data_IF_084217467537
#
_entry.id   IF_084217467537
#
_cell.length_a   1.000
_cell.length_b   1.000
_cell.length_c   1.000
_cell.angle_alpha   90.00
_cell.angle_beta   90.00
_cell.angle_gamma   90.00
#
_symmetry.space_group_name_H-M   'P 1'
#
loop_
_entity.id
_entity.type
_entity.pdbx_description
1 polymer ?
#
# COMPACT_ATOMS: atom_id res chain seq x y z
N UNK A 1 -28.94 3.28 -6.46
CA UNK A 1 -28.80 4.26 -5.26
C UNK A 1 -27.56 4.65 -5.53
N UNK A 2 -27.87 6.30 -5.00
CA UNK A 2 -27.16 7.05 -5.25
C UNK A 2 -26.07 7.79 -3.82
N UNK A 3 -24.63 7.15 -3.63
CA UNK A 3 -23.63 8.28 -2.97
C UNK A 3 -22.19 7.40 -3.70
N UNK A 4 -21.87 7.54 -4.72
CA UNK A 4 -20.55 7.13 -5.22
C UNK A 4 -19.66 8.03 -4.80
N UNK A 5 -19.27 7.99 -3.21
CA UNK A 5 -18.20 9.08 -2.81
C UNK A 5 -16.83 8.87 -3.39
N UNK A 6 -17.10 9.47 -4.68
CA UNK A 6 -15.69 9.71 -5.45
C UNK A 6 -14.79 10.16 -4.71
N UNK A 7 -15.28 11.48 -3.39
CA UNK A 7 -14.19 12.41 -3.08
C UNK A 7 -13.23 11.17 -2.47
N UNK A 8 -11.72 11.84 -1.95
CA UNK A 8 -11.05 11.12 -1.36
C UNK A 8 -11.20 11.67 0.13
N UNK A 9 -10.89 10.45 0.72
CA UNK A 9 -10.85 10.75 2.36
C UNK A 9 -9.44 10.69 3.09
N UNK A 10 -8.52 10.74 2.72
CA UNK A 10 -7.17 10.63 2.83
C UNK A 10 -7.23 12.00 4.54
N UNK A 11 -6.58 10.93 5.99
CA UNK A 11 -6.09 12.06 6.66
C UNK A 11 -5.06 12.32 6.51
N UNK A 12 -4.09 12.86 7.44
CA UNK A 12 -3.10 14.02 7.64
C UNK A 12 -2.07 13.61 7.48
N UNK A 13 -1.82 12.01 8.22
CA UNK A 13 -0.67 11.47 8.67
C UNK A 13 -0.44 11.18 7.06
N UNK A 14 -1.83 10.63 6.67
CA UNK A 14 -1.41 9.70 5.17
C UNK A 14 -0.67 10.57 3.42
N UNK A 15 -1.69 11.90 3.86
CA UNK A 15 -1.02 13.37 3.23
C UNK A 15 0.47 13.42 3.40
N UNK A 16 0.34 13.36 4.51
CA UNK A 16 2.09 13.82 4.92
C UNK A 16 3.24 12.80 4.22
N UNK A 17 2.73 11.38 4.47
CA UNK A 17 3.56 10.42 3.72
C UNK A 17 3.43 10.48 2.31
N UNK A 18 2.75 10.88 1.74
CA UNK A 18 2.59 11.26 0.07
C UNK A 18 3.34 12.60 -0.12
N UNK A 19 3.35 13.15 0.59
CA UNK A 19 4.02 14.42 0.00
C UNK A 19 5.17 14.40 0.43
N UNK A 20 6.17 13.66 1.09
CA UNK A 20 7.09 13.22 1.18
C UNK A 20 7.95 12.33 0.25
N UNK A 21 7.11 11.33 0.24
CA UNK A 21 7.58 10.21 -0.71
C UNK A 21 7.16 10.84 -1.99
N UNK A 22 6.33 11.70 -2.98
CA UNK A 22 6.20 11.99 -3.95
C UNK A 22 6.64 13.13 -4.11
N UNK A 23 6.76 14.23 -3.42
CA UNK A 23 7.88 15.64 -3.49
C UNK A 23 8.79 15.79 -3.30
N UNK A 24 9.45 14.58 -2.11
CA UNK A 24 10.22 15.00 -1.03
C UNK A 24 10.57 16.08 -0.83
N UNK A 25 9.00 16.62 -0.15
CA UNK A 25 8.77 17.43 1.15
C UNK A 25 8.40 17.08 2.18
N UNK A 26 9.12 17.86 3.57
CA UNK A 26 8.24 17.19 4.75
C UNK A 26 7.71 18.50 5.13
N UNK A 27 6.44 17.76 5.47
CA UNK A 27 5.39 19.08 5.97
C UNK A 27 5.62 19.60 7.08
N UNK A 28 5.83 21.06 6.91
CA UNK A 28 6.25 21.37 8.67
C UNK A 28 4.90 22.16 9.41
N UNK A 29 3.98 22.58 8.34
CA UNK A 29 2.42 22.81 8.88
C UNK A 29 1.54 22.24 7.63
N UNK A 30 0.26 21.38 7.96
CA UNK A 30 -0.72 21.30 7.26
C UNK A 30 -2.16 20.86 7.90
N UNK A 31 -2.69 21.61 6.76
CA UNK A 31 -4.06 21.62 6.95
C UNK A 31 -5.08 21.64 5.62
N UNK A 32 -6.20 20.67 5.99
CA UNK A 32 -7.21 20.83 5.05
C UNK A 32 -7.83 21.87 4.90
N UNK A 33 -8.04 22.27 2.99
CA UNK A 33 -8.98 23.20 2.40
C UNK A 33 -10.12 22.72 2.40
N UNK A 34 -11.31 24.14 2.06
CA UNK A 34 -11.82 23.90 1.17
C UNK A 34 -12.16 23.35 0.25
N UNK A 35 -13.24 21.67 -0.27
CA UNK A 35 -13.17 21.40 -1.35
C UNK A 35 -14.72 20.86 -1.75
N UNK A 36 -14.53 20.64 -3.05
CA UNK A 36 -16.12 19.93 -3.72
C UNK A 36 -15.72 19.13 -3.76
N UNK A 37 -15.39 18.04 -4.78
CA UNK A 37 -15.33 17.07 -5.72
C UNK A 37 -13.90 16.12 -5.18
N UNK A 38 -12.72 16.95 -4.76
CA UNK A 38 -11.55 16.54 -4.97
C UNK A 38 -11.03 16.87 -3.24
N UNK A 39 -9.95 16.50 -3.14
CA UNK A 39 -9.47 16.67 -1.16
C UNK A 39 -8.37 17.77 -1.24
N UNK A 40 -8.63 19.25 -0.84
CA UNK A 40 -7.32 19.50 -0.86
C UNK A 40 -6.45 19.58 0.51
N UNK A 41 -5.46 20.34 0.54
CA UNK A 41 -4.55 20.33 1.10
C UNK A 41 -3.51 21.67 1.14
N UNK A 42 -3.31 22.53 1.85
CA UNK A 42 -2.20 23.65 2.20
C UNK A 42 -0.93 22.77 2.85
N UNK A 43 0.27 23.27 2.62
CA UNK A 43 1.44 22.33 2.93
C UNK A 43 2.48 23.44 3.05
N UNK A 44 3.03 23.67 4.24
CA UNK A 44 4.31 24.09 4.11
C UNK A 44 6.09 24.10 4.28
N UNK A 45 7.10 23.30 3.64
CA UNK A 45 7.20 22.69 3.65
C UNK A 45 9.12 23.13 4.46
N UNK A 46 9.35 22.63 5.19
CA UNK A 46 10.45 22.52 5.98
C UNK A 46 11.90 23.19 5.05
N UNK A 47 11.91 22.31 3.94
CA UNK A 47 12.78 22.90 2.84
C UNK A 47 12.02 24.11 2.08
N UNK A 48 11.21 24.77 2.71
CA UNK A 48 10.64 25.91 1.90
C UNK A 48 9.76 26.03 0.89
N UNK A 49 8.78 26.86 1.06
CA UNK A 49 7.43 27.72 0.28
C UNK A 49 6.37 26.88 0.57
N UNK A 50 5.13 27.14 0.30
CA UNK A 50 3.69 27.02 0.62
C UNK A 50 3.15 26.32 -0.26
N UNK A 51 2.24 24.96 -0.34
CA UNK A 51 1.77 24.37 -1.82
C UNK A 51 0.14 24.15 -1.01
N UNK A 52 -0.49 23.87 -2.01
CA UNK A 52 -1.56 22.86 -2.13
C UNK A 52 -1.55 21.76 -3.00
N UNK A 53 -1.31 20.92 -1.92
CA UNK A 53 -1.81 19.43 -2.29
C UNK A 53 -3.29 19.13 -2.87
N UNK A 54 -3.38 18.85 -4.13
CA UNK A 54 -4.87 18.29 -4.41
C UNK A 54 -4.83 17.11 -4.90
N UNK A 55 -5.62 16.19 -4.25
CA UNK A 55 -6.18 14.87 -4.55
C UNK A 55 -7.07 14.75 -5.24
N UNK A 56 -7.34 14.40 -6.55
CA UNK A 56 -8.23 14.39 -7.42
C UNK A 56 -9.39 13.01 -7.13
N UNK A 57 -10.52 13.31 -7.35
CA UNK A 57 -11.65 11.94 -6.67
C UNK A 57 -11.43 11.03 -8.04
N UNK A 58 -12.11 10.09 -7.64
CA UNK A 58 -11.72 8.28 -8.38
C UNK A 58 -12.53 8.54 -9.77
N UNK A 59 -13.38 9.44 -9.74
CA UNK A 59 -14.20 9.63 -11.48
C UNK A 59 -13.04 10.33 -12.31
N UNK A 60 -12.60 11.41 -11.72
CA UNK A 60 -11.97 12.55 -12.67
C UNK A 60 -10.76 11.10 -13.22
N UNK A 61 -9.92 10.30 -12.43
CA UNK A 61 -8.83 9.73 -12.27
C UNK A 61 -8.88 8.91 -13.15
N UNK A 62 -9.76 8.59 -13.98
CA UNK A 62 -10.04 7.44 -15.01
C UNK A 62 -9.94 8.32 -16.32
N UNK A 63 -9.74 9.45 -16.61
CA UNK A 63 -9.39 10.56 -17.75
C UNK A 63 -8.03 11.37 -17.02
N UNK A 64 -6.79 10.61 -17.21
CA UNK A 64 -5.45 11.48 -17.10
C UNK A 64 -5.68 12.76 -18.04
N UNK A 65 -5.87 12.59 -18.92
CA UNK A 65 -5.61 13.76 -20.06
C UNK A 65 -6.41 14.46 -20.00
N UNK A 66 -7.50 14.94 -19.30
CA UNK A 66 -8.16 15.55 -19.02
C UNK A 66 -7.73 16.51 -17.73
N UNK A 67 -7.08 16.22 -16.94
CA UNK A 67 -5.92 16.63 -16.10
C UNK A 67 -4.86 17.09 -16.68
N UNK A 68 -4.21 16.75 -17.44
CA UNK A 68 -3.11 16.95 -17.99
C UNK A 68 -3.27 18.24 -18.93
N UNK A 69 -4.45 18.29 -19.54
CA UNK A 69 -4.88 19.49 -20.53
C UNK A 69 -5.07 20.82 -19.32
N UNK A 70 -5.67 20.41 -18.23
CA UNK A 70 -5.80 21.81 -17.29
C UNK A 70 -4.01 21.74 -16.46
N UNK A 71 -3.68 21.35 -16.64
CA UNK A 71 -1.94 21.81 -15.86
C UNK A 71 -1.28 22.23 -16.73
N UNK A 72 -1.28 22.12 -18.34
CA UNK A 72 -0.96 22.36 -19.34
C UNK A 72 -1.48 23.95 -19.37
N UNK A 73 -3.09 24.45 -19.30
CA UNK A 73 -3.32 25.08 -19.53
C UNK A 73 -3.04 26.39 -17.98
N UNK A 74 -2.77 26.08 -17.24
CA UNK A 74 -2.37 27.17 -16.21
C UNK A 74 -0.93 27.15 -16.01
N UNK A 75 0.04 26.22 -16.89
CA UNK A 75 1.37 26.70 -17.48
C UNK A 75 1.94 27.32 -18.24
N UNK A 76 0.43 27.53 -19.56
CA UNK A 76 0.31 28.58 -20.61
C UNK A 76 0.10 29.63 -20.06
N UNK A 77 -0.98 30.20 -19.34
CA UNK A 77 -1.47 31.03 -18.70
C UNK A 77 -0.10 31.88 -17.71
N UNK A 78 0.65 31.26 -16.80
CA UNK A 78 1.76 31.05 -16.06
C UNK A 78 2.62 32.09 -17.06
N UNK A 79 3.13 31.68 -17.73
CA UNK A 79 4.32 31.58 -18.72
C UNK A 79 4.02 33.32 -19.78
N UNK A 80 2.83 33.30 -19.79
CA UNK A 80 2.52 34.22 -20.70
C UNK A 80 1.58 36.19 -19.22
N UNK A 81 2.74 35.80 -18.41
CA UNK A 81 2.52 36.72 -17.33
C UNK A 81 1.16 36.19 -16.67
N UNK A 82 0.55 35.69 -16.69
CA UNK A 82 -1.12 35.45 -15.79
C UNK A 82 -0.64 34.99 -14.39
N UNK A 83 -1.57 35.46 -13.43
CA UNK A 83 -1.16 35.01 -12.34
C UNK A 83 -1.71 33.56 -11.84
N UNK A 84 -1.33 32.33 -12.48
CA UNK A 84 -2.48 31.38 -12.24
C UNK A 84 -0.79 30.84 -11.81
N UNK A 85 -1.92 29.39 -10.92
CA UNK A 85 -0.75 28.28 -10.36
C UNK A 85 0.36 27.71 -11.11
N UNK A 86 0.89 27.12 -10.52
CA UNK A 86 2.41 26.37 -11.27
C UNK A 86 2.29 25.07 -10.58
N UNK A 87 2.27 24.27 -11.20
CA UNK A 87 2.17 22.29 -10.62
C UNK A 87 3.71 22.70 -10.76
N UNK A 88 3.97 21.97 -9.38
CA UNK A 88 5.26 21.01 -9.29
C UNK A 88 5.43 19.52 -9.57
N UNK A 89 6.63 19.15 -10.35
CA UNK A 89 6.97 17.86 -10.75
C UNK A 89 6.95 17.06 -9.66
N UNK A 90 6.70 15.92 -9.49
CA UNK A 90 6.95 14.72 -8.74
C UNK A 90 8.13 14.48 -8.92
N UNK A 91 8.66 13.29 -7.57
CA UNK A 91 9.97 12.77 -7.67
C UNK A 91 10.89 12.21 -9.07
N UNK A 92 9.57 11.42 -9.78
CA UNK A 92 9.66 11.23 -11.15
C UNK A 92 9.63 12.41 -12.35
N UNK A 93 9.38 13.44 -11.77
CA UNK A 93 9.50 14.75 -13.25
C UNK A 93 7.96 14.46 -13.39
N UNK A 94 7.18 13.97 -13.03
CA UNK A 94 5.40 14.07 -14.23
C UNK A 94 5.04 14.97 -13.03
N UNK A 95 3.73 15.55 -14.09
CA UNK A 95 3.46 16.87 -13.19
C UNK A 95 1.98 16.38 -12.02
N UNK A 96 1.34 14.57 -12.07
CA UNK A 96 0.63 13.94 -11.84
C UNK A 96 1.28 13.17 -10.93
N UNK A 97 0.37 12.19 -10.22
CA UNK A 97 0.58 10.99 -9.79
C UNK A 97 -0.50 10.22 -9.62
N UNK A 98 -0.74 8.93 -10.03
CA UNK A 98 -1.57 7.93 -9.96
C UNK A 98 -1.67 7.10 -8.87
N UNK A 99 -2.55 6.81 -7.97
CA UNK A 99 -2.54 6.47 -6.77
C UNK A 99 -3.22 5.46 -6.89
N UNK A 100 -3.26 4.11 -6.08
CA UNK A 100 -4.50 3.25 -5.70
C UNK A 100 -4.41 2.76 -3.84
N UNK A 101 -5.43 3.59 -3.31
CA UNK A 101 -5.62 4.44 -2.25
C UNK A 101 -6.82 3.26 -2.21
N UNK A 102 -7.24 2.68 -1.08
CA UNK A 102 -8.47 2.40 -0.36
C UNK A 102 -8.77 1.64 1.09
N UNK A 103 -9.63 1.51 1.21
CA UNK A 103 -9.75 0.31 2.67
C UNK A 103 -9.59 -0.86 2.62
N UNK A 104 -8.17 -0.77 3.36
CA UNK A 104 -7.30 -2.31 3.90
C UNK A 104 -7.49 -2.81 4.58
N UNK A 105 -7.49 -4.09 5.27
CA UNK A 105 -7.87 -4.68 6.43
C UNK A 105 -6.97 -4.16 7.82
N UNK A 106 -5.82 -4.12 7.06
CA UNK A 106 -4.20 -3.99 7.57
C UNK A 106 -3.80 -4.70 8.52
N UNK A 107 -4.48 -6.20 8.75
CA UNK A 107 -3.71 -7.19 9.39
C UNK A 107 -4.74 -8.40 8.88
N UNK A 108 -4.67 -8.75 7.62
CA UNK A 108 -5.28 -9.91 7.04
C UNK A 108 -4.26 -11.35 7.50
N UNK A 109 -3.93 -11.79 8.80
CA UNK A 109 -2.55 -12.70 8.70
C UNK A 109 -3.23 -13.88 8.64
N UNK A 110 -2.48 -15.28 8.88
CA UNK A 110 -3.57 -16.77 9.35
C UNK A 110 -4.42 -16.63 10.18
N UNK A 111 -4.51 -15.93 11.34
CA UNK A 111 -4.88 -16.00 12.64
C UNK A 111 -6.75 -15.20 12.18
N UNK A 112 -6.52 -14.63 11.39
CA UNK A 112 -7.86 -13.59 10.64
C UNK A 112 -8.57 -13.85 9.32
N UNK A 113 -8.25 -15.44 8.74
CA UNK A 113 -8.38 -15.64 7.48
C UNK A 113 -9.72 -17.20 8.28
N UNK A 114 -10.34 -17.56 8.47
CA UNK A 114 -11.12 -18.80 8.66
C UNK A 114 -11.64 -19.36 7.13
N UNK A 115 -10.83 -20.76 7.33
CA UNK A 115 -11.44 -22.21 6.04
C UNK A 115 -12.31 -22.80 6.26
N UNK A 116 -12.83 -23.45 5.68
CA UNK A 116 -14.06 -24.58 5.61
C UNK A 116 -13.21 -25.77 4.75
N UNK A 117 -13.16 -26.76 5.07
CA UNK A 117 -12.97 -27.86 4.20
C UNK A 117 -14.00 -28.55 3.28
N UNK A 118 -14.04 -28.09 1.71
CA UNK A 118 -14.96 -28.64 0.72
C UNK A 118 -14.32 -30.06 0.08
N UNK A 119 -15.16 -30.02 -0.79
CA UNK A 119 -15.32 -31.76 -1.85
C UNK A 119 -13.71 -31.73 -1.88
N UNK A 120 -13.13 -33.01 -2.04
CA UNK A 120 -12.27 -33.54 -2.73
C UNK A 120 -10.64 -33.21 -2.23
N UNK A 121 -10.61 -32.66 -0.67
CA UNK A 121 -9.93 -32.08 -0.22
C UNK A 121 -8.83 -30.66 0.10
N UNK A 122 -10.51 -29.67 -0.86
CA UNK A 122 -9.97 -28.55 -0.82
C UNK A 122 -10.47 -28.12 0.33
N UNK A 123 -10.31 -26.80 0.61
CA UNK A 123 -10.66 -25.81 1.41
C UNK A 123 -10.99 -23.85 0.61
N UNK A 124 -12.49 -23.89 1.50
CA UNK A 124 -12.65 -22.84 1.09
C UNK A 124 -12.31 -21.40 1.85
N UNK A 125 -12.44 -20.49 1.60
CA UNK A 125 -12.31 -19.06 2.89
C UNK A 125 -13.96 -18.96 3.10
N UNK A 126 -14.32 -18.98 4.28
CA UNK A 126 -15.36 -19.01 5.32
C UNK A 126 -15.68 -17.34 5.99
N UNK A 127 -14.74 -17.09 5.93
CA UNK A 127 -14.65 -16.04 6.56
C UNK A 127 -13.55 -15.25 7.10
N UNK A 128 -13.45 -13.66 7.34
CA UNK A 128 -12.34 -13.00 7.37
C UNK A 128 -13.09 -11.91 8.67
N UNK A 129 -12.13 -11.90 9.96
CA UNK A 129 -12.30 -11.66 10.89
C UNK A 129 -11.76 -10.42 11.44
N UNK A 130 -11.46 -9.87 12.64
CA UNK A 130 -10.82 -8.57 13.32
C UNK A 130 -10.43 -7.02 12.35
N UNK A 131 -11.65 -6.49 11.86
CA UNK A 131 -11.94 -5.29 11.55
C UNK A 131 -10.79 -4.16 12.48
N UNK A 132 -10.37 -4.46 13.34
CA UNK A 132 -9.86 -3.30 14.13
C UNK A 132 -8.82 -2.53 13.70
N UNK A 133 -8.37 -2.93 12.99
CA UNK A 133 -6.82 -2.24 12.26
C UNK A 133 -7.13 -1.53 10.66
N UNK A 134 -8.85 -1.72 10.42
CA UNK A 134 -9.32 -1.09 8.74
C UNK A 134 -8.48 0.42 9.05
N UNK A 135 -7.50 0.66 7.85
CA UNK A 135 -6.67 2.10 6.96
C UNK A 135 -7.31 1.73 6.05
N UNK A 136 -7.07 3.55 5.34
CA UNK A 136 -7.08 4.12 4.02
C UNK A 136 -5.16 3.63 3.95
N UNK A 137 -5.32 2.98 2.41
CA UNK A 137 -3.83 2.32 2.23
C UNK A 137 -3.41 1.72 0.82
N UNK A 138 -1.95 1.49 0.50
CA UNK A 138 -1.88 1.20 -0.71
C UNK A 138 -2.26 0.08 -0.97
N UNK A 139 -3.49 -0.71 -1.49
CA UNK A 139 -3.92 -2.40 -1.72
C UNK A 139 -2.46 -3.41 -1.94
N UNK A 140 -1.74 -2.88 -2.17
CA UNK A 140 -0.63 -4.38 -2.02
C UNK A 140 0.10 -4.25 -0.33
N UNK A 141 -0.08 -3.02 0.16
CA UNK A 141 0.20 -3.88 1.62
C UNK A 141 -0.51 -4.82 2.24
N UNK A 142 -1.63 -4.78 1.55
CA UNK A 142 -2.54 -6.28 2.33
C UNK A 142 -2.21 -7.15 1.96
N UNK A 143 -1.73 -7.40 0.25
CA UNK A 143 -1.00 -8.76 -0.36
C UNK A 143 0.82 -9.03 0.80
N UNK A 144 1.04 -8.02 1.00
CA UNK A 144 2.32 -8.36 1.70
C UNK A 144 2.59 -8.59 2.95
N UNK A 145 1.30 -8.37 4.07
CA UNK A 145 0.83 -8.56 5.02
C UNK A 145 0.43 -10.23 4.72
N UNK A 146 -0.50 -10.74 3.99
CA UNK A 146 -0.74 -11.98 3.78
C UNK A 146 0.50 -12.85 3.44
N UNK A 147 0.91 -12.64 2.65
CA UNK A 147 1.88 -13.08 2.15
C UNK A 147 2.48 -13.42 3.57
N UNK A 148 3.60 -12.44 4.20
CA UNK A 148 4.68 -12.46 5.23
C UNK A 148 3.99 -13.61 6.28
N UNK A 149 2.58 -13.27 6.85
CA UNK A 149 2.09 -14.14 7.65
C UNK A 149 1.90 -15.81 7.53
N UNK A 150 1.51 -15.92 6.00
CA UNK A 150 1.70 -17.63 5.73
C UNK A 150 3.03 -18.05 5.64
N UNK A 151 4.11 -16.73 5.13
CA UNK A 151 5.07 -17.63 5.15
C UNK A 151 5.87 -18.16 6.52
N UNK A 152 5.09 -17.75 7.48
CA UNK A 152 5.92 -18.15 8.77
C UNK A 152 5.25 -19.20 9.23
N UNK A 153 4.30 -19.76 8.66
CA UNK A 153 2.99 -20.81 9.01
C UNK A 153 3.65 -22.38 7.75
N UNK A 154 4.13 -21.59 6.45
CA UNK A 154 4.47 -22.71 5.66
C UNK A 154 5.84 -23.14 5.93
N UNK A 155 5.79 -24.58 5.61
CA UNK A 155 6.78 -25.26 5.73
C UNK A 155 8.31 -24.83 4.20
N UNK A 156 7.48 -24.55 3.36
CA UNK A 156 8.40 -23.89 1.88
C UNK A 156 7.70 -22.55 1.99
N UNK A 157 8.35 -21.50 2.98
CA UNK A 157 7.78 -20.04 2.99
C UNK A 157 7.73 -19.42 1.52
N UNK A 158 8.94 -19.82 0.69
CA UNK A 158 8.45 -18.96 -0.47
C UNK A 158 7.63 -19.24 -1.51
N UNK A 159 6.97 -20.72 -1.17
CA UNK A 159 5.75 -20.97 -2.48
C UNK A 159 5.04 -20.24 -2.22
N UNK A 160 4.94 -19.93 -0.77
CA UNK A 160 3.21 -18.78 -0.77
C UNK A 160 3.40 -17.90 -1.60
N UNK A 161 4.15 -16.91 -2.32
CA UNK A 161 4.26 -15.88 -2.72
C UNK A 161 3.71 -16.25 -4.55
N UNK A 162 3.49 -17.39 -5.18
CA UNK A 162 2.97 -17.51 -6.03
C UNK A 162 1.64 -17.96 -6.51
N UNK A 163 0.87 -18.54 -5.79
CA UNK A 163 -0.38 -18.64 -5.38
C UNK A 163 -1.03 -17.30 -4.92
N UNK A 164 -0.88 -16.41 -3.92
CA UNK A 164 -1.45 -14.91 -3.65
C UNK A 164 -1.48 -14.07 -4.98
N UNK A 165 -0.09 -13.90 -5.54
CA UNK A 165 -0.20 -13.14 -6.34
C UNK A 165 -0.42 -13.55 -7.51
N UNK A 166 -0.73 -14.65 -7.95
CA UNK A 166 -1.88 -15.16 -9.04
C UNK A 166 -3.52 -14.84 -8.63
N UNK A 167 -3.63 -14.60 -7.61
CA UNK A 167 -5.07 -14.33 -6.93
C UNK A 167 -5.43 -13.31 -7.08
N UNK A 168 -4.17 -12.76 -6.79
CA UNK A 168 -4.21 -10.96 -6.49
C UNK A 168 -4.68 -10.64 -8.10
N UNK A 169 -3.29 -11.25 -8.94
CA UNK A 169 -3.57 -10.43 -10.69
C UNK A 169 -4.87 -10.90 -10.84
N UNK A 170 -5.61 -11.64 -10.68
CA UNK A 170 -6.86 -12.40 -11.13
C UNK A 170 -7.89 -11.20 -11.11
N UNK A 171 -7.37 -10.45 -10.38
CA UNK A 171 -8.91 -9.53 -10.02
C UNK A 171 -8.18 -8.26 -10.12
N UNK A 172 -7.09 -7.60 -10.03
CA UNK A 172 -6.21 -6.40 -10.08
C UNK A 172 -5.23 -6.56 -10.65
N UNK A 173 -4.70 -5.80 -11.80
CA UNK A 173 -2.98 -5.77 -12.52
C UNK A 173 -2.39 -5.12 -11.53
N UNK A 174 -1.21 -5.86 -11.27
CA UNK A 174 0.25 -4.59 -10.34
C UNK A 174 0.31 -3.66 -11.18
N UNK A 175 0.70 -2.43 -10.63
CA UNK A 175 1.80 -1.43 -11.31
C UNK A 175 2.75 -1.90 -11.34
N UNK A 176 3.68 -1.32 -12.07
CA UNK A 176 5.17 -1.40 -12.08
C UNK A 176 6.02 -1.03 -10.45
N UNK A 177 5.52 -0.37 -9.73
CA UNK A 177 5.93 0.38 -8.56
C UNK A 177 5.10 -0.86 -7.59
N UNK A 178 4.07 -1.42 -7.40
CA UNK A 178 3.94 -2.29 -6.62
C UNK A 178 4.71 -3.38 -6.72
N UNK A 179 5.29 -3.62 -7.96
CA UNK A 179 5.65 -5.25 -8.22
C UNK A 179 7.09 -4.66 -8.03
N UNK A 180 7.74 -3.89 -8.33
CA UNK A 180 8.80 -3.66 -7.46
C UNK A 180 9.29 -3.57 -6.30
N UNK A 181 7.85 -2.72 -5.12
CA UNK A 181 8.04 -2.32 -3.99
C UNK A 181 7.85 -4.38 -3.17
N UNK A 182 7.21 -4.75 -3.60
CA UNK A 182 6.82 -5.95 -3.01
C UNK A 182 7.51 -6.89 -1.60
N UNK A 183 8.69 -6.88 -2.06
CA UNK A 183 9.74 -7.87 -1.76
C UNK A 183 9.95 -7.07 0.04
N UNK A 184 9.93 -5.36 -0.44
CA UNK A 184 10.40 -4.90 0.79
C UNK A 184 9.50 -4.75 1.74
N UNK A 185 8.61 -4.67 0.97
CA UNK A 185 6.72 -4.07 1.53
C UNK A 185 6.66 -5.65 2.62
N UNK A 186 7.24 -7.16 2.35
CA UNK A 186 7.18 -8.12 3.24
C UNK A 186 7.90 -8.21 4.49
N UNK A 187 9.52 -7.56 4.09
CA UNK A 187 10.12 -7.62 4.94
C UNK A 187 9.71 -6.61 5.93
N UNK A 188 9.27 -5.22 5.84
CA UNK A 188 9.33 -3.91 5.99
C UNK A 188 8.04 -4.16 7.23
N UNK A 189 6.86 -5.60 6.92
CA UNK A 189 5.92 -5.89 7.88
C UNK A 189 6.47 -7.05 8.50
N UNK A 190 7.65 -7.93 8.58
CA UNK A 190 7.98 -8.57 8.84
C UNK A 190 9.10 -8.13 9.99
N UNK A 191 9.69 -7.38 9.74
CA UNK A 191 10.33 -6.04 10.65
C UNK A 191 9.28 -5.20 11.62
N UNK A 192 8.40 -4.15 11.01
CA UNK A 192 6.86 -4.17 12.23
C UNK A 192 6.59 -4.92 13.27
N UNK A 193 6.07 -6.15 12.56
CA UNK A 193 5.70 -7.24 13.25
C UNK A 193 6.74 -7.62 14.53
N UNK A 194 8.03 -7.62 14.32
CA UNK A 194 9.32 -8.15 15.48
C UNK A 194 9.40 -6.89 16.04
N UNK A 195 9.25 -5.67 15.94
CA UNK A 195 9.55 -4.44 16.70
C UNK A 195 8.11 -4.48 17.78
N UNK A 196 7.08 -4.61 17.36
CA UNK A 196 5.92 -4.74 17.49
C UNK A 196 5.68 -5.65 19.00
N UNK A 197 6.33 -6.98 18.36
CA UNK A 197 6.38 -8.23 19.29
C UNK A 197 7.17 -7.64 20.68
N UNK A 198 8.17 -7.29 20.47
CA UNK A 198 9.45 -7.22 21.04
C UNK A 198 9.11 -5.39 22.41
N UNK A 199 8.07 -4.65 21.96
CA UNK A 199 7.69 -3.52 22.11
C UNK A 199 6.85 -4.18 23.35
N UNK A 200 5.49 -5.14 22.74
CA UNK A 200 4.31 -5.30 23.33
C UNK A 200 4.64 -6.44 24.80
N UNK A 201 5.42 -7.03 24.32
CA UNK A 201 5.60 -8.41 25.28
C UNK A 201 6.26 -7.45 26.60
N UNK A 202 6.91 -6.36 26.37
CA UNK A 202 7.23 -5.80 27.40
C UNK A 202 6.11 -5.24 28.38
N UNK A 203 5.27 -4.59 27.00
CA UNK A 203 3.99 -3.97 28.27
C UNK A 203 3.10 -5.01 28.79
N UNK A 204 2.69 -6.41 28.44
CA UNK A 204 1.99 -7.09 28.51
C UNK A 204 2.43 -8.54 29.03
N UNK A 205 3.52 -8.42 29.99
CA UNK A 205 4.13 -9.39 30.21
C UNK A 205 3.57 -11.00 30.37
N UNK A 206 2.58 -10.54 30.60
CA UNK A 206 1.60 -12.12 31.28
C UNK A 206 1.14 -12.86 29.69
N UNK A 207 1.23 -12.05 28.78
CA UNK A 207 0.88 -12.55 27.10
C UNK A 207 1.64 -12.69 26.21
N UNK A 208 3.19 -12.17 26.93
CA UNK A 208 4.25 -12.57 26.15
C UNK A 208 4.68 -13.70 25.24
N UNK A 209 3.80 -15.14 25.77
CA UNK A 209 4.10 -15.68 24.41
C UNK A 209 3.12 -15.63 23.87
N UNK A 210 1.63 -15.54 23.77
CA UNK A 210 0.68 -15.22 22.49
C UNK A 210 1.81 -13.84 21.33
N UNK A 211 2.38 -12.85 22.29
CA UNK A 211 2.89 -11.74 21.52
C UNK A 211 4.07 -11.74 20.73
N UNK A 212 4.63 -13.18 21.25
CA UNK A 212 6.12 -13.45 20.59
C UNK A 212 5.81 -14.77 19.23
N UNK A 213 4.92 -15.13 19.08
CA UNK A 213 4.58 -15.72 18.18
C UNK A 213 5.32 -15.66 16.72
N UNK A 214 5.03 -14.51 16.19
CA UNK A 214 5.92 -14.12 14.89
C UNK A 214 7.31 -14.31 15.51
N UNK A 215 7.68 -14.10 16.65
CA UNK A 215 9.35 -13.93 17.18
C UNK A 215 10.16 -15.21 16.86
N UNK A 216 9.04 -16.22 16.82
CA UNK A 216 10.02 -18.21 17.31
C UNK A 216 10.67 -17.91 15.54
N UNK A 217 9.98 -17.86 14.90
CA UNK A 217 10.79 -18.30 13.23
C UNK A 217 11.07 -16.72 12.61
N UNK A 218 10.78 -15.43 12.80
CA UNK A 218 10.68 -14.28 12.04
C UNK A 218 11.80 -13.64 11.66
N UNK A 219 12.79 -13.95 12.89
CA UNK A 219 13.85 -13.52 12.75
C UNK A 219 15.18 -14.05 11.66
N UNK A 220 14.42 -15.51 11.56
CA UNK A 220 15.18 -16.33 11.04
C UNK A 220 14.82 -16.49 9.32
N UNK A 221 13.21 -16.41 9.10
CA UNK A 221 12.78 -15.82 7.93
C UNK A 221 13.36 -14.36 7.44
N UNK A 222 13.63 -13.31 7.90
CA UNK A 222 13.95 -11.99 7.52
C UNK A 222 15.72 -12.23 7.47
N UNK A 223 16.49 -12.64 8.20
CA UNK A 223 17.62 -13.07 7.46
C UNK A 223 17.53 -13.77 6.25
N UNK A 224 16.92 -15.10 6.28
CA UNK A 224 16.93 -16.18 5.01
C UNK A 224 16.22 -14.98 3.72
N UNK A 225 15.21 -14.22 3.81
CA UNK A 225 14.77 -13.41 2.76
C UNK A 225 15.71 -12.05 2.06
N UNK A 226 16.33 -11.61 3.35
CA UNK A 226 17.66 -10.65 3.33
C UNK A 226 18.55 -11.50 2.45
N UNK A 227 19.25 -12.46 2.68
CA UNK A 227 20.28 -13.16 2.40
C UNK A 227 20.14 -13.03 0.88
N UNK A 228 18.98 -14.30 0.48
CA UNK A 228 18.23 -14.73 -0.49
C UNK A 228 18.18 -13.10 -1.85
N UNK A 229 18.04 -11.76 -1.04
CA UNK A 229 17.97 -10.84 -1.87
C UNK A 229 16.87 -10.37 -2.68
N UNK A 230 16.57 -10.07 -3.36
CA UNK A 230 15.02 -9.32 -3.60
C UNK A 230 14.61 -10.01 -5.32
N UNK A 231 15.84 -9.87 -6.10
CA UNK A 231 16.30 -10.71 -7.62
C UNK A 231 15.23 -11.87 -7.43
N UNK A 232 15.83 -12.81 -6.46
CA UNK A 232 15.77 -14.01 -6.42
C UNK A 232 14.32 -14.21 -6.04
N UNK A 233 14.08 -13.84 -4.51
CA UNK A 233 12.57 -14.20 -4.17
C UNK A 233 11.48 -13.68 -5.18
N UNK A 234 12.23 -12.46 -5.84
CA UNK A 234 10.93 -12.05 -6.60
C UNK A 234 10.79 -12.81 -7.66
N UNK A 235 11.89 -13.62 -8.41
CA UNK A 235 12.24 -14.50 -9.47
C UNK A 235 10.83 -15.73 -9.39
N UNK A 236 11.34 -16.38 -7.79
CA UNK A 236 10.79 -17.36 -7.40
C UNK A 236 9.20 -17.08 -7.41
N UNK A 237 8.46 -16.12 -6.88
CA UNK A 237 7.20 -15.26 -6.35
C UNK A 237 6.45 -15.47 -7.51
N UNK A 238 7.03 -14.49 -8.81
CA UNK A 238 6.25 -14.19 -10.41
C UNK A 238 6.62 -15.23 -11.13
N UNK A 239 7.53 -16.43 -10.79
CA UNK A 239 7.51 -17.44 -12.38
C UNK A 239 6.63 -18.21 -11.16
N UNK A 240 6.17 -18.74 -10.26
CA UNK A 240 4.98 -19.65 -10.06
C UNK A 240 4.08 -19.05 -10.46
N UNK A 241 3.58 -17.86 -9.36
CA UNK A 241 2.53 -17.25 -9.87
C UNK A 241 2.21 -16.83 -11.52
N UNK A 242 2.96 -16.55 -12.68
CA UNK A 242 2.62 -17.33 -13.86
C UNK A 242 2.28 -18.64 -14.14
N UNK A 243 2.35 -19.75 -13.72
CA UNK A 243 1.88 -21.48 -14.01
C UNK A 243 0.53 -21.57 -13.29
N UNK A 244 0.45 -20.70 -12.81
CA UNK A 244 -1.55 -20.49 -12.16
C UNK A 244 -2.26 -19.63 -13.46
N UNK A 245 -1.77 -18.49 -13.95
CA UNK A 245 -2.56 -17.55 -14.83
C UNK A 245 -3.17 -18.46 -16.15
N UNK A 246 -2.04 -19.72 -16.76
CA UNK A 246 -2.52 -20.23 -17.97
C UNK A 246 -3.53 -21.40 -17.83
N UNK A 247 -4.27 -21.66 -16.28
CA UNK A 247 -5.24 -22.35 -16.38
C UNK A 247 -6.53 -21.44 -16.60
N UNK A 248 -6.72 -20.17 -16.68
CA UNK A 248 -8.43 -19.47 -16.16
C UNK A 248 -8.74 -19.14 -17.90
#
# INVERSE_FOLDING_TARGET
MSVKHAKPNLNQSQVAEMVKRLFSLTPSEMRSLPSYDDQNFYVAAVEGGEYVLKIMNSEHSKNPTLIEVQTYAMAFLHQNGLPAQKAIPNTAGQSISMEEIGIIHGDLSDQNIIVTPIANGHHEISGIIDFSLLMNGCYVFELAITIMYLMLENPNPLDVGGPLIAGWESIMPFSDDERDSLYLLVLGRLCQSLVYGQYYSRKYPDNKEYILTTARNGFQMLAKLWELGKEEVERKWFSDASTFSVNN
#
